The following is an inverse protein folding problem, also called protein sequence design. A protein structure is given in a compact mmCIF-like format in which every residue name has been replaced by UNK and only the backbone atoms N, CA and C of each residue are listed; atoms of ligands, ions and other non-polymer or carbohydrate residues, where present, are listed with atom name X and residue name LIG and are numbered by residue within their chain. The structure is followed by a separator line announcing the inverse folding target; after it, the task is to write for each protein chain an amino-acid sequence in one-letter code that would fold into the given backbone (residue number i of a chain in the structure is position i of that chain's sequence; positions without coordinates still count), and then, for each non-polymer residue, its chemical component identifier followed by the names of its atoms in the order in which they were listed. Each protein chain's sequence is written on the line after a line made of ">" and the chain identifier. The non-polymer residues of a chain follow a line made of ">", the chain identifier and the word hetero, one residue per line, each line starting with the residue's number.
data_IF_047277787889
#
_entry.id   IF_047277787889
#
_cell.length_a   1.000
_cell.length_b   1.000
_cell.length_c   1.000
_cell.angle_alpha   90.00
_cell.angle_beta   90.00
_cell.angle_gamma   90.00
#
_symmetry.space_group_name_H-M   'P 1'
#
loop_
_entity.id
_entity.type
_entity.pdbx_description
1 polymer ?
#
# COMPACT_ATOMS: atom_id res chain seq x y z
N UNK A 1 -18.89 10.00 -4.91
CA UNK A 1 -17.44 10.74 -5.33
C UNK A 1 -16.88 10.27 -6.11
N UNK A 2 -17.21 9.75 -7.16
CA UNK A 2 -16.49 9.45 -8.34
C UNK A 2 -15.89 8.06 -8.10
N UNK A 3 -14.40 7.87 -8.45
CA UNK A 3 -13.49 7.03 -7.64
C UNK A 3 -13.00 7.42 -6.63
N UNK A 4 -12.84 8.34 -5.81
CA UNK A 4 -12.37 8.81 -4.31
C UNK A 4 -12.97 8.45 -3.54
N UNK A 5 -14.85 7.73 -3.52
CA UNK A 5 -15.08 7.20 -2.44
C UNK A 5 -16.82 6.28 -3.43
N UNK A 6 -16.13 5.26 -3.57
CA UNK A 6 -16.82 4.09 -4.05
C UNK A 6 -17.50 3.49 -2.71
N UNK A 7 -18.52 2.62 -3.20
CA UNK A 7 -19.12 1.29 -2.38
C UNK A 7 -18.98 0.17 -2.70
N UNK A 8 -18.43 -0.21 -3.97
CA UNK A 8 -17.62 -1.64 -4.52
C UNK A 8 -16.82 -1.29 -5.22
N UNK A 9 -15.24 -1.54 -4.33
CA UNK A 9 -13.53 -1.24 -4.94
C UNK A 9 -13.07 -2.50 -5.07
N UNK A 10 -11.84 -2.52 -5.44
CA UNK A 10 -11.12 -3.93 -5.86
C UNK A 10 -9.95 -3.01 -4.47
N UNK A 11 -9.46 -3.67 -4.10
CA UNK A 11 -7.78 -3.56 -2.91
C UNK A 11 -6.80 -4.54 -3.36
N UNK A 12 -6.00 -4.15 -3.50
CA UNK A 12 -4.85 -5.02 -3.81
C UNK A 12 -4.15 -5.56 -2.22
N UNK A 13 -4.90 -5.98 -1.49
CA UNK A 13 -5.21 -6.35 -0.27
C UNK A 13 -4.35 -7.89 -0.08
N UNK A 14 -3.71 -8.05 1.13
CA UNK A 14 -3.07 -9.12 1.45
C UNK A 14 -3.03 -9.56 2.67
N UNK A 15 -2.45 -10.51 3.08
CA UNK A 15 -2.59 -11.05 4.47
C UNK A 15 -0.88 -12.22 4.53
N UNK A 16 -0.19 -11.55 5.59
CA UNK A 16 1.40 -12.04 6.27
C UNK A 16 1.01 -12.33 7.29
N UNK A 17 1.34 -14.20 6.92
CA UNK A 17 1.41 -14.65 8.18
C UNK A 17 3.10 -15.16 8.27
N UNK A 18 3.47 -14.62 9.97
CA UNK A 18 4.81 -14.91 9.97
C UNK A 18 5.07 -14.95 11.68
N UNK A 19 6.24 -15.39 11.91
CA UNK A 19 6.77 -15.92 12.99
C UNK A 19 6.68 -14.19 14.05
N UNK A 20 6.94 -14.52 15.19
CA UNK A 20 6.87 -13.16 16.22
C UNK A 20 8.48 -12.33 15.83
N UNK A 21 9.84 -13.71 15.72
CA UNK A 21 10.82 -13.05 15.19
C UNK A 21 11.03 -12.47 14.44
N UNK A 22 9.99 -12.89 12.55
CA UNK A 22 10.44 -12.80 11.51
C UNK A 22 9.74 -11.60 11.36
N UNK A 23 8.75 -10.14 12.06
CA UNK A 23 7.60 -9.66 12.43
C UNK A 23 8.25 -8.38 12.09
N UNK A 24 9.17 -7.79 12.17
CA UNK A 24 10.32 -6.57 12.61
C UNK A 24 11.10 -6.27 11.05
N UNK A 25 11.60 -7.92 10.56
CA UNK A 25 12.16 -7.70 8.70
C UNK A 25 11.01 -8.12 7.77
N UNK A 26 9.94 -8.93 8.41
CA UNK A 26 8.71 -8.74 7.28
C UNK A 26 7.78 -7.05 6.88
N UNK A 27 7.93 -5.99 8.49
CA UNK A 27 7.43 -5.05 8.01
C UNK A 27 8.05 -3.80 7.49
N UNK A 28 9.63 -4.20 7.56
CA UNK A 28 10.73 -3.11 7.24
C UNK A 28 10.79 -3.50 5.18
N UNK A 29 10.68 -5.17 4.55
CA UNK A 29 10.54 -5.47 3.49
C UNK A 29 9.27 -5.06 3.05
N UNK A 30 8.29 -4.98 3.70
CA UNK A 30 7.02 -4.29 3.27
C UNK A 30 6.48 -2.91 3.21
N UNK A 31 7.16 -2.21 3.86
CA UNK A 31 7.09 -1.04 3.60
C UNK A 31 8.07 -0.11 3.01
N UNK A 32 9.37 -0.98 2.56
CA UNK A 32 9.97 -0.53 1.59
C UNK A 32 9.82 -0.94 0.46
N UNK A 33 8.95 -1.72 -0.04
CA UNK A 33 8.20 -2.51 -1.06
C UNK A 33 7.51 -1.37 -1.59
N UNK A 34 6.41 -0.69 -0.52
CA UNK A 34 5.51 0.10 -1.26
C UNK A 34 6.13 1.40 -1.72
N UNK A 35 6.87 2.13 -0.52
CA UNK A 35 7.75 3.28 -0.81
C UNK A 35 8.09 3.08 -2.04
N UNK A 36 8.94 2.06 -2.54
CA UNK A 36 9.64 1.44 -4.00
C UNK A 36 8.23 2.04 -5.27
N UNK A 37 7.28 0.77 -4.82
CA UNK A 37 6.41 0.97 -5.28
C UNK A 37 5.58 2.41 -6.40
N UNK A 38 5.02 3.24 -5.10
CA UNK A 38 5.16 4.21 -5.24
C UNK A 38 5.89 5.22 -5.79
N UNK A 39 6.99 5.05 -5.88
CA UNK A 39 8.32 5.94 -6.88
C UNK A 39 7.84 5.74 -8.15
N UNK A 40 7.83 4.09 -8.30
CA UNK A 40 7.68 3.77 -9.71
C UNK A 40 6.27 4.75 -10.26
N UNK A 41 5.65 4.76 -10.19
CA UNK A 41 4.08 5.71 -10.12
C UNK A 41 4.54 7.11 -10.05
N UNK A 42 5.76 7.68 -9.80
CA UNK A 42 5.93 8.93 -9.92
C UNK A 42 5.66 10.24 -8.87
N UNK A 43 5.29 9.49 -7.94
CA UNK A 43 4.94 9.84 -6.65
C UNK A 43 6.00 9.91 -5.63
N UNK A 44 6.59 10.93 -5.02
CA UNK A 44 8.24 10.94 -4.46
C UNK A 44 8.05 12.11 -2.97
N UNK A 45 7.02 12.89 -3.12
CA UNK A 45 6.63 13.23 -1.56
C UNK A 45 6.13 12.48 -0.54
N UNK A 46 6.52 11.80 0.22
CA UNK A 46 6.01 11.13 1.57
C UNK A 46 6.45 11.52 2.72
N UNK A 47 5.74 11.24 3.98
CA UNK A 47 5.89 10.98 5.30
C UNK A 47 4.87 10.12 5.59
N UNK A 48 5.30 9.24 6.77
CA UNK A 48 4.95 8.04 7.28
C UNK A 48 4.04 8.63 8.78
N UNK A 49 2.63 7.77 9.00
CA UNK A 49 1.96 8.43 10.08
C UNK A 49 1.61 7.22 10.98
N UNK A 50 2.07 6.60 12.28
CA UNK A 50 1.59 5.98 12.78
C UNK A 50 0.57 5.97 13.76
N UNK A 51 -0.37 5.35 13.67
CA UNK A 51 -1.41 4.97 13.99
C UNK A 51 -1.38 4.16 15.22
N UNK A 52 -1.69 5.05 16.41
CA UNK A 52 -1.94 3.86 17.92
C UNK A 52 -3.32 3.61 18.32
N UNK A 53 -3.31 2.61 19.22
CA UNK A 53 -4.54 2.19 19.90
C UNK A 53 -5.19 3.77 20.04
N UNK A 54 -6.39 3.04 20.79
CA UNK A 54 -7.67 4.05 21.03
C UNK A 54 -8.17 4.02 22.42
N UNK A 55 -7.82 4.28 23.11
CA UNK A 55 -8.04 4.05 24.73
C UNK A 55 -9.11 3.58 25.24
N UNK A 56 -10.39 4.15 24.73
CA UNK A 56 -12.04 3.76 24.43
C UNK A 56 -12.35 2.59 23.90
N UNK A 57 -11.49 2.39 23.16
CA UNK A 57 -11.63 0.88 21.83
C UNK A 57 -10.43 0.03 21.48
N UNK A 58 -9.82 -0.83 21.57
CA UNK A 58 -9.01 -1.52 21.59
C UNK A 58 -9.38 -2.99 22.11
N UNK A 59 -8.56 -4.01 21.83
CA UNK A 59 -8.69 -5.09 22.04
C UNK A 59 -7.15 -5.60 22.56
N UNK A 60 -6.74 -7.27 22.76
CA UNK A 60 -5.94 -7.81 23.29
C UNK A 60 -5.06 -6.74 24.46
N UNK A 61 -3.70 -7.28 24.66
CA UNK A 61 -3.25 -6.91 26.04
C UNK A 61 -2.56 -5.63 25.83
N UNK A 62 -2.37 -4.77 26.85
CA UNK A 62 -1.28 -2.91 26.66
C UNK A 62 0.24 -4.10 26.34
N UNK A 63 0.70 -4.97 26.69
CA UNK A 63 2.13 -5.62 26.21
C UNK A 63 2.18 -5.63 24.58
N UNK A 64 0.68 -6.47 24.07
CA UNK A 64 0.80 -6.69 22.68
C UNK A 64 1.33 -5.24 21.90
N UNK A 65 0.34 -4.18 22.38
CA UNK A 65 0.54 -3.25 21.94
C UNK A 65 1.42 -2.25 21.64
N UNK A 66 2.38 -2.07 23.02
CA UNK A 66 3.46 -1.50 23.33
C UNK A 66 4.08 -2.14 21.78
N UNK A 67 4.56 -3.23 22.24
CA UNK A 67 5.58 -4.24 21.76
C UNK A 67 5.34 -3.91 20.17
N UNK A 68 4.19 -3.87 19.27
CA UNK A 68 3.57 -3.87 18.66
C UNK A 68 3.96 -2.81 17.68
N UNK A 69 3.56 -1.52 18.58
CA UNK A 69 3.99 -0.19 18.20
C UNK A 69 5.37 0.52 18.11
N UNK A 70 6.08 -0.29 18.81
CA UNK A 70 7.31 0.32 19.16
C UNK A 70 8.40 -0.66 18.09
N UNK A 71 7.57 -1.40 17.32
CA UNK A 71 7.93 -2.40 16.51
C UNK A 71 7.87 -1.85 15.04
N UNK A 72 6.79 -0.91 15.24
CA UNK A 72 6.37 -0.36 14.13
C UNK A 72 7.13 1.18 13.86
N UNK A 73 7.24 1.90 14.98
CA UNK A 73 7.63 3.17 14.89
C UNK A 73 9.23 2.71 14.70
N UNK A 74 10.16 1.53 15.11
CA UNK A 74 11.46 1.03 14.87
C UNK A 74 11.37 1.12 13.24
N UNK A 75 10.77 0.22 12.51
CA UNK A 75 10.25 -0.22 11.12
C UNK A 75 10.43 1.11 10.42
N UNK A 76 9.47 1.86 10.53
CA UNK A 76 9.35 3.62 9.95
C UNK A 76 10.32 4.51 10.31
N UNK A 77 11.09 4.45 11.43
CA UNK A 77 12.34 5.96 11.50
C UNK A 77 13.44 4.95 10.70
N UNK A 78 13.78 3.60 10.43
CA UNK A 78 14.75 2.83 9.34
C UNK A 78 14.61 3.89 8.18
N UNK A 79 13.23 4.04 7.83
CA UNK A 79 13.25 4.74 6.25
C UNK A 79 13.57 5.82 5.81
N UNK A 80 13.83 6.65 7.16
CA UNK A 80 14.44 8.10 7.08
C UNK A 80 13.18 8.88 6.72
N UNK A 81 11.90 8.46 6.47
CA UNK A 81 10.91 9.43 6.11
C UNK A 81 10.48 10.50 7.67
N UNK A 82 9.68 11.44 7.43
CA UNK A 82 8.92 11.78 8.95
C UNK A 82 8.00 10.92 9.22
N UNK A 83 7.86 10.95 10.36
CA UNK A 83 6.99 9.97 11.14
C UNK A 83 5.89 10.98 12.21
N UNK A 84 5.03 10.85 11.62
CA UNK A 84 4.05 11.78 12.55
C UNK A 84 2.90 10.81 13.75
N UNK A 85 2.90 11.00 14.52
CA UNK A 85 1.56 10.36 15.57
C UNK A 85 0.14 10.78 14.77
N UNK A 86 -0.18 9.33 15.11
CA UNK A 86 -1.80 9.86 14.81
C UNK A 86 -2.27 8.49 16.09
N UNK A 87 -2.62 9.35 16.99
CA UNK A 87 -3.24 8.77 18.55
C UNK A 87 -4.37 8.20 17.82
N UNK A 88 -4.77 7.23 18.37
CA UNK A 88 -6.47 6.53 18.24
C UNK A 88 -6.84 6.51 16.87
N UNK A 89 -5.91 6.78 15.39
CA UNK A 89 -6.19 6.69 14.63
C UNK A 89 -5.98 4.66 13.88
N UNK A 90 -5.86 4.24 14.96
CA UNK A 90 -5.90 2.58 14.60
C UNK A 90 -6.96 1.65 14.06
N UNK A 91 -6.99 0.37 13.75
CA UNK A 91 -8.12 -0.39 14.47
C UNK A 91 -8.02 -0.45 15.46
N UNK A 92 -9.05 -1.34 16.14
CA UNK A 92 -9.18 -1.79 17.31
C UNK A 92 -8.81 -2.99 17.84
N UNK A 93 -8.08 -3.93 16.45
CA UNK A 93 -7.57 -5.24 16.71
C UNK A 93 -5.10 -4.68 16.40
N UNK A 94 -5.04 -3.84 16.03
CA UNK A 94 -3.60 -3.84 16.35
C UNK A 94 -3.17 -2.19 15.29
N UNK A 95 -1.82 -1.35 15.78
CA UNK A 95 -1.72 -0.23 14.96
C UNK A 95 -1.07 -0.83 13.87
N UNK A 96 -0.71 0.75 13.36
CA UNK A 96 -0.44 0.47 11.52
C UNK A 96 0.17 1.74 10.88
N UNK A 97 1.02 1.19 10.23
CA UNK A 97 1.83 2.66 9.51
C UNK A 97 1.15 2.93 8.43
N UNK A 98 1.25 4.06 7.97
CA UNK A 98 0.30 4.68 6.59
C UNK A 98 0.71 5.35 5.92
N UNK A 99 1.34 5.43 4.59
CA UNK A 99 1.87 5.85 4.13
C UNK A 99 0.98 7.22 3.30
N UNK A 100 1.76 8.53 3.63
CA UNK A 100 0.58 9.56 3.10
C UNK A 100 1.71 10.35 1.84
N UNK A 101 0.70 10.62 1.09
CA UNK A 101 1.55 11.24 -0.36
C UNK A 101 0.96 12.63 -0.65
N UNK A 102 1.48 13.58 -1.18
CA UNK A 102 0.93 14.42 -1.82
C UNK A 102 0.70 14.47 -3.49
N UNK A 103 -0.15 14.67 -3.49
CA UNK A 103 -0.29 15.57 -5.17
C UNK A 103 0.10 16.47 -5.47
N UNK A 104 -0.53 16.43 -6.77
CA UNK A 104 0.77 18.07 -7.93
C UNK A 104 0.31 19.05 -7.18
N UNK A 105 -1.06 18.94 -6.47
CA UNK A 105 -1.68 20.48 -6.41
C UNK A 105 -1.83 20.64 -4.60
N UNK A 106 -1.01 19.38 -3.53
CA UNK A 106 -0.35 19.80 -2.53
C UNK A 106 -1.80 18.80 -1.59
N UNK A 107 -2.62 18.53 -1.66
CA UNK A 107 -3.43 18.01 -1.60
C UNK A 107 -2.63 16.11 -1.17
N UNK A 108 -2.96 15.88 0.72
CA UNK A 108 -2.75 14.78 1.35
C UNK A 108 -3.63 13.47 0.92
N UNK A 109 -3.02 12.16 0.19
CA UNK A 109 -3.60 11.30 0.12
C UNK A 109 -2.65 10.12 1.00
N UNK A 110 -4.10 9.30 1.64
CA UNK A 110 -3.47 7.83 2.26
C UNK A 110 -3.51 7.00 1.57
N UNK A 111 -1.92 6.32 0.91
CA UNK A 111 -1.95 5.25 -0.08
C UNK A 111 -1.87 4.04 0.38
N UNK A 112 -1.18 3.58 0.92
CA UNK A 112 -0.73 2.30 1.69
C UNK A 112 -0.90 2.06 3.15
N UNK A 113 -0.91 0.96 3.76
CA UNK A 113 -1.40 0.69 4.84
C UNK A 113 -0.57 -0.68 5.01
N UNK A 114 0.53 -0.45 6.35
CA UNK A 114 0.72 -1.72 6.97
C UNK A 114 0.40 -1.65 8.41
N UNK A 115 -0.33 -2.81 8.98
CA UNK A 115 -1.05 -2.78 9.98
C UNK A 115 -0.74 -4.59 10.65
N UNK A 116 -0.62 -4.33 11.82
CA UNK A 116 -0.30 -5.54 12.67
C UNK A 116 -1.58 -5.98 13.61
N UNK A 117 -1.94 -7.64 12.80
CA UNK A 117 -3.16 -7.96 13.85
C UNK A 117 -2.36 -9.49 14.53
N UNK A 118 -2.94 -9.07 15.64
CA UNK A 118 -2.80 -10.16 16.84
C UNK A 118 -4.11 -10.67 17.16
N UNK A 119 -5.41 -9.94 16.56
CA UNK A 119 -6.76 -10.50 17.12
C UNK A 119 -7.00 -11.74 16.52
N UNK A 120 -7.16 -11.46 15.28
CA UNK A 120 -7.60 -12.40 14.11
C UNK A 120 -6.75 -14.07 14.11
N UNK A 121 -5.48 -13.90 14.20
CA UNK A 121 -4.33 -15.56 14.60
C UNK A 121 -5.25 -15.57 16.24
N UNK A 122 -5.84 -15.32 16.85
CA UNK A 122 -6.33 -15.43 18.18
C UNK A 122 -7.66 -16.11 17.40
N UNK A 123 -8.06 -15.18 17.32
CA UNK A 123 -9.78 -15.82 17.34
C UNK A 123 -10.24 -16.91 16.54
N UNK A 124 -9.49 -17.27 15.56
CA UNK A 124 -10.10 -18.18 14.61
C UNK A 124 -8.54 -19.30 14.69
N UNK A 125 -8.07 -19.60 16.34
CA UNK A 125 -7.11 -20.41 16.55
C UNK A 125 -6.02 -20.77 15.51
N UNK A 126 -5.63 -19.42 14.69
CA UNK A 126 -4.28 -19.94 13.92
C UNK A 126 -3.03 -19.96 15.07
N UNK A 127 -2.44 -21.67 14.00
CA UNK A 127 -0.78 -22.32 14.61
C UNK A 127 -0.32 -22.73 13.76
N UNK A 128 0.92 -22.50 14.12
CA UNK A 128 2.15 -23.21 13.66
C UNK A 128 2.74 -23.75 14.32
N UNK A 129 3.82 -24.95 13.54
CA UNK A 129 4.41 -26.08 14.26
C UNK A 129 5.90 -25.10 14.45
N UNK A 130 6.59 -24.84 15.97
CA UNK A 130 7.72 -24.39 16.11
C UNK A 130 9.19 -25.13 15.93
N UNK A 131 10.21 -25.13 15.90
CA UNK A 131 11.26 -25.71 15.92
C UNK A 131 11.34 -26.89 17.03
N UNK A 132 10.86 -26.28 18.27
CA UNK A 132 11.02 -27.33 19.50
C UNK A 132 9.30 -28.12 19.37
N UNK A 133 8.56 -28.19 18.44
CA UNK A 133 7.37 -29.02 18.53
C UNK A 133 6.22 -28.24 18.77
N UNK A 134 6.35 -27.42 19.56
CA UNK A 134 5.42 -26.26 20.14
C UNK A 134 4.62 -25.75 19.06
N UNK A 135 3.17 -25.52 19.80
CA UNK A 135 2.17 -24.60 19.05
C UNK A 135 2.24 -23.35 19.33
N UNK A 136 2.51 -22.68 18.06
CA UNK A 136 2.74 -21.43 18.33
C UNK A 136 1.71 -20.52 17.55
N UNK A 137 1.80 -19.19 17.98
CA UNK A 137 0.52 -18.21 17.13
C UNK A 137 1.10 -17.34 15.64
N UNK A 138 0.78 -17.48 14.78
CA UNK A 138 1.53 -16.61 14.50
C UNK A 138 1.14 -15.10 14.08
N UNK A 139 2.04 -14.16 13.83
CA UNK A 139 1.26 -12.55 13.66
C UNK A 139 0.81 -12.81 12.26
N UNK A 140 -0.06 -11.34 12.42
CA UNK A 140 -0.42 -11.63 10.89
C UNK A 140 -0.59 -9.98 10.58
N UNK A 141 -0.07 -9.77 9.27
CA UNK A 141 0.35 -8.24 8.93
C UNK A 141 -0.86 -7.95 7.18
N UNK A 142 -1.43 -7.15 7.85
CA UNK A 142 -2.35 -6.57 6.57
C UNK A 142 -1.44 -5.92 5.66
N UNK A 143 -1.85 -5.95 4.40
CA UNK A 143 -1.27 -4.59 3.97
C UNK A 143 -2.22 -4.42 2.47
N UNK A 144 -2.14 -3.10 2.09
CA UNK A 144 -2.68 -2.84 1.29
C UNK A 144 -1.32 -1.79 0.80
N UNK A 145 -0.93 -2.26 -0.70
CA UNK A 145 0.09 -1.07 -1.47
C UNK A 145 -0.38 0.23 -2.11
N UNK A 146 -1.56 -0.29 -2.68
CA UNK A 146 -2.01 0.78 -3.85
C UNK A 146 -3.59 1.70 -2.77
N UNK A 147 -3.98 0.79 -1.99
CA UNK A 147 -5.41 1.33 -1.22
C UNK A 147 -6.37 0.08 -2.09
N UNK A 148 -7.61 0.99 -2.61
CA UNK A 148 -8.13 0.66 -3.60
C UNK A 148 -7.51 1.37 -4.78
N UNK A 149 -7.99 0.21 -5.95
CA UNK A 149 -7.54 0.46 -7.23
C UNK A 149 -8.14 1.81 -7.55
N UNK A 150 -9.51 1.73 -7.22
CA UNK A 150 -10.08 2.73 -8.04
C UNK A 150 -9.75 4.69 -7.23
N UNK A 151 -9.48 4.51 -6.29
CA UNK A 151 -9.17 5.73 -5.39
C UNK A 151 -7.48 6.06 -5.96
N UNK A 152 -6.52 4.68 -5.87
CA UNK A 152 -5.44 5.12 -6.50
C UNK A 152 -5.08 5.34 -7.96
N UNK A 153 -6.09 5.10 -8.61
CA UNK A 153 -6.26 6.01 -10.57
C UNK A 153 -7.02 7.32 -10.14
N UNK A 154 -7.68 7.46 -9.12
CA UNK A 154 -7.87 8.87 -9.11
C UNK A 154 -6.99 9.69 -8.70
N UNK A 155 -6.51 9.69 -7.58
CA UNK A 155 -4.75 9.87 -7.11
C UNK A 155 -4.05 10.31 -8.48
N UNK A 156 -3.42 8.90 -9.64
CA UNK A 156 -2.68 9.23 -10.31
C UNK A 156 -3.30 9.94 -11.67
N UNK A 157 -4.54 9.85 -11.84
CA UNK A 157 -5.21 10.69 -12.80
C UNK A 157 -5.11 12.54 -12.73
N UNK A 158 -5.32 12.71 -11.32
CA UNK A 158 -4.85 14.18 -10.66
C UNK A 158 -3.18 14.58 -10.67
N UNK A 159 -2.43 13.51 -10.55
CA UNK A 159 -1.06 13.79 -10.06
C UNK A 159 -0.33 13.88 -11.90
N UNK A 160 -0.86 12.89 -12.25
CA UNK A 160 -0.25 13.91 -14.02
C UNK A 160 -1.49 14.45 -14.96
N UNK A 161 -2.36 15.13 -14.31
CA UNK A 161 -3.43 15.87 -14.51
C UNK A 161 -3.91 15.21 -16.35
N UNK A 162 -4.16 14.17 -16.31
CA UNK A 162 -4.41 13.28 -17.19
C UNK A 162 -3.45 12.71 -18.26
N UNK A 163 -2.47 13.27 -18.30
CA UNK A 163 -1.08 13.03 -18.95
C UNK A 163 -0.47 11.92 -18.74
N UNK A 164 -0.57 10.89 -18.72
CA UNK A 164 0.00 9.36 -18.33
C UNK A 164 1.43 9.09 -18.72
N UNK A 165 2.47 8.41 -17.55
CA UNK A 165 3.69 8.21 -18.20
C UNK A 165 3.07 6.68 -19.14
N UNK A 166 4.01 6.96 -20.81
CA UNK A 166 3.59 6.04 -21.77
C UNK A 166 3.05 4.26 -20.97
N UNK A 167 4.04 3.66 -20.26
CA UNK A 167 3.27 2.67 -19.66
C UNK A 167 1.86 2.53 -18.86
N UNK A 168 1.42 3.62 -18.63
CA UNK A 168 0.27 3.82 -18.01
C UNK A 168 -0.58 4.22 -19.46
N UNK A 169 -0.81 4.73 -19.80
CA UNK A 169 -1.04 5.41 -21.47
C UNK A 169 -2.25 4.05 -22.16
N UNK A 170 -3.39 5.04 -21.77
CA UNK A 170 -4.54 3.90 -22.34
C UNK A 170 -4.31 3.49 -23.89
N UNK A 171 -4.19 4.96 -24.51
CA UNK A 171 -3.47 4.78 -25.87
C UNK A 171 -2.02 5.25 -26.15
N UNK A 172 -0.90 4.54 -26.47
CA UNK A 172 0.22 4.72 -26.09
C UNK A 172 1.03 5.75 -27.70
N UNK A 173 0.03 5.08 -28.89
CA UNK A 173 0.77 6.65 -30.00
C UNK A 173 -0.63 5.93 -30.35
N UNK A 174 -0.09 7.28 -31.73
CA UNK A 174 -1.90 7.49 -32.63
C UNK A 174 -1.12 7.62 -34.00
N UNK A 175 -1.74 7.00 -34.93
CA UNK A 175 -0.73 6.95 -36.09
C UNK A 175 -1.64 8.05 -36.97
N UNK A 176 -1.39 8.59 -37.73
CA UNK A 176 -1.59 9.89 -38.79
C UNK A 176 -1.32 9.99 -39.84
N UNK A 177 -1.77 9.32 -41.07
CA UNK A 177 -1.10 9.09 -42.12
C UNK A 177 -1.08 10.61 -42.76
N UNK A 178 -0.43 11.11 -43.92
CA UNK A 178 -0.11 12.61 -44.53
C UNK A 178 -1.69 12.41 -45.63
N UNK A 179 -1.87 11.11 -46.08
CA UNK A 179 -2.80 10.68 -47.04
C UNK A 179 -2.94 9.04 -47.56
N UNK A 180 -4.12 9.01 -48.19
CA UNK A 180 -4.70 7.40 -48.27
C UNK A 180 -3.16 6.69 -48.85
N UNK A 181 -2.37 6.90 -49.83
CA UNK A 181 -1.28 6.26 -50.21
C UNK A 181 -0.23 5.58 -48.89
N UNK A 182 -0.49 6.05 -47.87
CA UNK A 182 0.18 5.85 -46.45
C UNK A 182 -0.14 4.78 -45.76
N UNK A 183 -1.45 4.73 -45.58
CA UNK A 183 -2.55 4.07 -45.30
C UNK A 183 -1.42 2.22 -45.01
N UNK A 184 -1.45 2.21 -46.19
CA UNK A 184 -0.97 0.51 -45.89
C UNK A 184 0.17 0.02 -44.89
N UNK A 185 1.27 1.04 -45.95
CA UNK A 185 2.48 1.26 -44.08
C UNK A 185 2.17 1.88 -42.91
N UNK A 186 1.09 2.42 -42.66
CA UNK A 186 0.83 2.48 -41.57
C UNK A 186 0.56 1.45 -40.99
N UNK A 187 -0.16 0.86 -41.13
CA UNK A 187 -1.03 -0.40 -41.04
C UNK A 187 0.27 -1.29 -40.26
N UNK A 188 0.81 -1.80 -41.33
CA UNK A 188 1.66 -2.80 -41.50
C UNK A 188 2.95 -2.52 -40.10
N UNK A 189 3.48 -1.25 -39.98
CA UNK A 189 3.84 -0.75 -39.19
C UNK A 189 3.35 -0.28 -37.48
N UNK A 190 1.71 -0.44 -37.41
CA UNK A 190 1.16 -0.45 -36.22
C UNK A 190 0.83 -1.83 -36.12
N UNK A 191 0.23 -2.71 -37.16
CA UNK A 191 0.91 -4.03 -36.72
C UNK A 191 1.94 -4.79 -35.64
N UNK A 192 3.04 -4.53 -35.91
CA UNK A 192 4.89 -4.60 -35.98
C UNK A 192 4.74 -4.12 -34.86
N UNK A 193 4.50 -2.87 -34.47
CA UNK A 193 4.40 -2.40 -32.52
C UNK A 193 3.68 -3.00 -31.89
N UNK A 194 2.26 -3.75 -32.22
CA UNK A 194 2.31 -4.27 -31.34
C UNK A 194 2.61 -5.40 -30.88
N UNK A 195 3.48 -5.66 -31.53
CA UNK A 195 4.02 -7.31 -30.97
C UNK A 195 5.43 -6.91 -30.08
#
# INVERSE_FOLDING_TARGET
>A
HGLTRSRGFTQDDAHIYCTKEQMAEELDRTLTFVLNLLRDYGLTDFYLELSTKDPEKYVGSDETWEEATETLRQVAEKQGLPLVPDPGGAAFYGPKISVQCKDAIGRTWQMSTVQLDFNLPERFDLEYTGPDGSKQRPVMIHRALFGSIERFFAVLLEHYAGAFPVWLAPVQAVGIPIGDAHIPYLQEFAATARK
#
